data_IF_252026344794
#
_entry.id   IF_252026344794
#
_cell.length_a   1.000
_cell.length_b   1.000
_cell.length_c   1.000
_cell.angle_alpha   90.00
_cell.angle_beta   90.00
_cell.angle_gamma   90.00
#
_symmetry.space_group_name_H-M   'P 1'
#
loop_
_entity.id
_entity.type
_entity.pdbx_description
1 polymer ?
#
# COMPACT_ATOMS: atom_id res chain seq x y z
N UNK A 1 -14.46 -13.22 9.20
CA UNK A 1 -12.90 -12.74 9.48
C UNK A 1 -12.20 -14.53 9.49
N UNK A 2 -10.97 -14.10 8.84
CA UNK A 2 -10.07 -15.11 9.89
C UNK A 2 -9.35 -14.92 11.05
N UNK A 3 -9.54 -13.28 11.41
CA UNK A 3 -8.62 -13.14 12.36
C UNK A 3 -9.73 -12.99 13.27
N UNK A 4 -9.47 -13.40 14.53
CA UNK A 4 -10.60 -13.33 15.52
C UNK A 4 -10.51 -12.49 16.70
N UNK A 5 -9.17 -12.32 16.56
CA UNK A 5 -9.23 -11.21 17.99
C UNK A 5 -9.72 -9.56 17.11
N UNK A 6 -9.43 -9.38 15.77
CA UNK A 6 -9.99 -8.62 15.22
C UNK A 6 -11.69 -8.36 15.20
N UNK A 7 -11.96 -9.49 15.06
CA UNK A 7 -13.73 -9.25 14.73
C UNK A 7 -14.27 -8.80 16.12
N UNK A 8 -13.46 -9.37 17.20
CA UNK A 8 -13.88 -9.06 18.61
C UNK A 8 -14.08 -7.21 19.20
N UNK A 9 -12.89 -6.98 18.69
CA UNK A 9 -12.48 -5.50 18.86
C UNK A 9 -13.65 -5.09 17.79
N UNK A 10 -13.99 -5.17 16.33
CA UNK A 10 -14.91 -4.92 15.94
C UNK A 10 -16.41 -4.81 16.14
N UNK A 11 -16.49 -5.38 17.47
CA UNK A 11 -18.15 -5.80 17.83
C UNK A 11 -18.26 -4.28 19.28
N UNK A 12 -17.28 -4.28 19.52
CA UNK A 12 -16.81 -3.81 20.84
C UNK A 12 -16.62 -1.96 20.92
N UNK A 13 -16.28 -1.41 19.02
CA UNK A 13 -15.34 -0.32 19.14
C UNK A 13 -16.50 0.20 18.97
N UNK A 14 -16.30 1.50 19.36
CA UNK A 14 -17.39 2.83 19.68
C UNK A 14 -17.10 3.59 18.31
N UNK A 15 -15.99 3.47 17.65
CA UNK A 15 -15.96 4.55 16.39
C UNK A 15 -16.55 3.89 15.16
N UNK A 16 -17.21 4.79 14.58
CA UNK A 16 -18.53 4.63 13.48
C UNK A 16 -17.76 3.54 12.21
N UNK A 17 -17.99 2.38 12.14
CA UNK A 17 -17.93 1.15 11.20
C UNK A 17 -18.44 1.47 9.89
N UNK A 18 -17.61 1.46 8.90
CA UNK A 18 -17.80 0.75 7.39
C UNK A 18 -17.80 -0.35 7.08
N UNK A 19 -18.31 -0.89 6.47
CA UNK A 19 -17.85 -2.28 6.14
C UNK A 19 -18.45 -2.02 4.45
N UNK A 20 -16.89 -2.02 3.35
CA UNK A 20 -17.43 -2.00 2.23
C UNK A 20 -17.56 -3.42 1.68
N UNK A 21 -18.23 -4.08 0.99
CA UNK A 21 -18.48 -5.45 0.02
C UNK A 21 -18.18 -5.08 -1.12
N UNK A 22 -16.65 -5.11 -1.27
CA UNK A 22 -15.99 -5.05 -2.84
C UNK A 22 -15.80 -5.91 -3.69
N UNK A 23 -16.01 -5.83 -4.92
CA UNK A 23 -16.03 -6.47 -5.76
C UNK A 23 -17.31 -7.29 -6.53
N UNK A 24 -18.81 -6.38 -6.30
CA UNK A 24 -19.71 -6.78 -6.06
C UNK A 24 -20.20 -7.11 -7.96
N UNK A 25 -19.46 -6.76 -8.64
CA UNK A 25 -19.58 -6.80 -10.20
C UNK A 25 -18.95 -8.07 -10.92
N UNK A 26 -17.97 -8.93 -9.90
CA UNK A 26 -17.49 -10.56 -9.71
C UNK A 26 -18.98 -11.65 -9.43
N UNK A 27 -19.80 -11.37 -8.24
CA UNK A 27 -20.63 -11.90 -8.04
C UNK A 27 -21.88 -11.98 -8.44
N UNK A 28 -22.81 -12.90 -8.41
CA UNK A 28 -24.87 -13.19 -8.18
C UNK A 28 -24.80 -11.93 -7.32
N UNK A 29 -26.50 -11.23 -7.42
CA UNK A 29 -26.73 -10.40 -6.69
C UNK A 29 -27.53 -11.39 -5.73
N UNK A 30 -27.63 -12.53 -5.52
CA UNK A 30 -28.37 -13.21 -4.24
C UNK A 30 -27.22 -13.35 -3.89
N UNK A 31 -25.72 -13.82 -4.26
CA UNK A 31 -24.84 -13.74 -3.26
C UNK A 31 -24.52 -12.25 -2.24
N UNK A 32 -24.66 -11.62 -2.97
CA UNK A 32 -24.44 -10.31 -1.94
C UNK A 32 -25.38 -9.45 -1.62
N UNK A 33 -26.58 -10.14 -1.59
CA UNK A 33 -27.33 -10.08 -0.83
C UNK A 33 -27.12 -10.99 0.84
N UNK A 34 -26.97 -12.08 0.96
CA UNK A 34 -26.59 -13.16 1.62
C UNK A 34 -26.20 -12.54 2.88
N UNK A 35 -24.41 -12.04 1.60
CA UNK A 35 -23.09 -11.12 2.68
C UNK A 35 -23.84 -10.03 3.17
N UNK A 36 -24.58 -9.28 2.87
CA UNK A 36 -25.64 -7.89 3.40
C UNK A 36 -25.84 -8.54 4.49
N UNK A 37 -27.05 -9.54 4.84
CA UNK A 37 -27.70 -10.06 5.40
C UNK A 37 -27.01 -10.48 7.02
N UNK A 38 -25.74 -11.60 6.48
CA UNK A 38 -24.95 -11.75 7.51
C UNK A 38 -24.27 -10.80 8.19
N UNK A 39 -23.54 -10.06 7.63
CA UNK A 39 -22.56 -8.89 8.17
C UNK A 39 -23.39 -7.90 8.97
N UNK A 40 -24.91 -7.62 8.51
CA UNK A 40 -25.84 -6.79 9.63
C UNK A 40 -25.96 -7.53 10.70
N UNK A 41 -25.97 -8.91 10.50
CA UNK A 41 -26.68 -9.85 11.63
C UNK A 41 -24.63 -10.04 12.73
N UNK A 42 -24.00 -9.87 12.21
CA UNK A 42 -22.77 -10.19 12.56
C UNK A 42 -22.33 -8.85 13.25
N UNK A 43 -22.29 -7.92 12.77
CA UNK A 43 -21.98 -6.13 13.03
C UNK A 43 -22.87 -5.37 13.04
N UNK A 44 -24.29 -5.00 13.70
CA UNK A 44 -25.52 -4.53 14.07
C UNK A 44 -24.99 -3.22 13.60
N UNK A 45 -24.40 -2.60 13.83
CA UNK A 45 -23.55 -1.20 14.11
C UNK A 45 -22.82 -0.66 13.02
N UNK A 46 -22.30 -1.46 11.99
CA UNK A 46 -21.86 -1.41 11.03
C UNK A 46 -22.59 -0.80 9.82
N UNK A 47 -22.47 0.40 9.21
CA UNK A 47 -23.04 0.38 7.95
C UNK A 47 -22.45 -0.39 6.71
N UNK A 48 -23.07 -0.74 6.13
CA UNK A 48 -22.78 -1.65 4.88
C UNK A 48 -22.74 -0.84 3.65
N UNK A 49 -21.94 -1.26 2.28
CA UNK A 49 -22.36 -0.54 1.37
C UNK A 49 -21.49 -1.85 0.77
N UNK A 50 -22.64 -2.25 -0.70
CA UNK A 50 -21.79 -2.44 -1.86
C UNK A 50 -21.09 -2.28 -2.81
N UNK A 51 -19.96 -2.39 -3.66
CA UNK A 51 -19.25 -1.01 -4.23
C UNK A 51 -18.89 -2.07 -4.81
N UNK A 52 -18.21 -1.31 -6.57
CA UNK A 52 -17.45 -1.85 -7.36
C UNK A 52 -16.48 -1.05 -7.34
N UNK A 53 -15.40 -1.29 -6.71
CA UNK A 53 -14.02 0.01 -6.73
C UNK A 53 -13.51 0.00 -7.96
N UNK A 54 -13.32 -1.28 -9.19
CA UNK A 54 -12.88 -1.15 -10.05
C UNK A 54 -13.77 -0.52 -11.24
N UNK A 55 -14.93 -0.45 -11.11
CA UNK A 55 -16.03 -0.18 -11.80
C UNK A 55 -16.93 1.43 -11.28
N UNK A 56 -16.06 2.26 -10.29
CA UNK A 56 -16.32 3.24 -9.58
C UNK A 56 -17.92 3.61 -9.18
N UNK A 57 -18.40 1.72 -9.11
CA UNK A 57 -20.08 1.96 -8.47
C UNK A 57 -20.04 2.38 -7.06
N UNK A 58 -20.69 2.73 -6.22
CA UNK A 58 -20.95 3.09 -5.28
C UNK A 58 -19.66 3.91 -4.52
N UNK A 59 -19.11 4.84 -5.07
CA UNK A 59 -17.43 5.32 -4.37
C UNK A 59 -17.78 6.49 -3.94
N UNK A 60 -18.86 7.64 -4.79
CA UNK A 60 -19.46 8.40 -3.99
C UNK A 60 -20.15 8.40 -2.81
N UNK A 61 -21.39 7.74 -2.38
CA UNK A 61 -21.65 7.77 -1.31
C UNK A 61 -21.10 7.49 -0.27
N UNK A 62 -19.53 6.59 -0.26
CA UNK A 62 -18.61 6.31 0.61
C UNK A 62 -17.86 7.53 0.82
N UNK A 63 -17.65 8.43 0.03
CA UNK A 63 -16.87 10.20 0.43
C UNK A 63 -17.82 10.70 1.06
N UNK A 64 -19.40 10.74 1.00
CA UNK A 64 -20.55 11.51 1.96
C UNK A 64 -20.47 10.89 3.31
N UNK A 65 -20.86 9.50 3.28
CA UNK A 65 -21.21 8.83 4.67
C UNK A 65 -19.94 9.29 5.09
N UNK A 66 -18.35 9.40 4.71
CA UNK A 66 -17.36 9.37 5.78
C UNK A 66 -17.15 10.93 6.06
N UNK A 67 -17.66 11.77 5.16
CA UNK A 67 -17.87 13.65 6.13
C UNK A 67 -18.59 13.53 6.89
N UNK A 68 -19.99 12.89 6.94
CA UNK A 68 -20.67 12.86 7.58
C UNK A 68 -20.62 12.46 9.03
N UNK A 69 -19.54 11.45 9.22
CA UNK A 69 -19.08 10.68 10.56
C UNK A 69 -18.28 11.28 10.77
N UNK A 70 -16.95 11.88 9.84
CA UNK A 70 -16.01 12.79 10.31
C UNK A 70 -16.70 14.25 11.61
N UNK A 71 -15.62 14.27 12.80
CA UNK A 71 -15.89 14.90 13.94
C UNK A 71 -15.85 16.35 12.75
N UNK A 72 -16.48 17.58 13.47
CA UNK A 72 -15.40 19.06 13.13
C UNK A 72 -14.79 19.21 14.10
N UNK A 73 -13.59 19.29 13.32
CA UNK A 73 -12.07 19.76 13.39
C UNK A 73 -11.21 20.72 12.53
N UNK A 74 -10.63 21.71 13.10
CA UNK A 74 -9.40 22.46 12.21
C UNK A 74 -9.07 21.46 11.21
N UNK A 75 -8.68 22.10 10.42
CA UNK A 75 -7.49 21.75 9.04
C UNK A 75 -5.89 21.18 9.94
N UNK A 76 -5.68 20.16 10.56
CA UNK A 76 -4.18 19.85 10.57
C UNK A 76 -3.41 19.79 9.43
N UNK A 77 -3.97 19.84 8.05
CA UNK A 77 -2.55 19.96 7.18
C UNK A 77 -3.45 20.79 6.19
N UNK A 78 -2.38 21.43 5.48
CA UNK A 78 -2.32 22.47 4.13
C UNK A 78 -3.17 21.75 3.42
N UNK A 79 -4.07 22.40 2.50
CA UNK A 79 -4.90 22.03 1.28
C UNK A 79 -4.10 21.30 0.08
N UNK A 80 -2.84 21.58 0.26
CA UNK A 80 -1.57 21.09 -0.95
C UNK A 80 -0.95 19.98 -0.27
N UNK A 81 -0.98 19.70 0.60
CA UNK A 81 0.03 18.70 1.45
C UNK A 81 -1.05 17.23 0.87
N UNK A 82 -0.38 16.80 0.27
CA UNK A 82 -0.40 15.55 -0.44
C UNK A 82 -0.76 14.30 0.72
N UNK A 83 0.02 14.29 1.99
CA UNK A 83 -0.01 13.30 2.89
C UNK A 83 0.76 13.97 3.78
N UNK A 84 1.06 13.18 5.23
CA UNK A 84 2.50 13.36 6.21
C UNK A 84 3.40 12.41 6.24
N UNK A 85 3.17 11.86 5.21
CA UNK A 85 4.88 11.00 4.57
C UNK A 85 5.73 11.93 3.32
N UNK A 86 6.70 11.69 3.83
CA UNK A 86 8.01 12.15 3.31
C UNK A 86 8.38 12.15 1.53
N UNK A 87 8.54 12.24 0.89
CA UNK A 87 8.73 12.32 -0.69
C UNK A 87 9.59 10.68 -0.31
N UNK A 88 10.56 10.36 0.31
CA UNK A 88 10.47 9.07 0.39
C UNK A 88 10.02 7.92 0.38
N UNK A 89 9.02 7.86 1.44
CA UNK A 89 7.69 6.86 1.08
C UNK A 89 7.18 6.69 -0.45
N UNK A 90 6.65 7.62 -0.86
CA UNK A 90 6.49 7.80 -1.87
C UNK A 90 7.51 7.14 -3.67
N UNK A 91 8.79 6.95 -2.96
CA UNK A 91 9.80 6.17 -3.65
C UNK A 91 9.65 4.99 -3.45
N UNK A 92 9.48 4.72 -2.17
CA UNK A 92 9.68 3.26 -1.45
C UNK A 92 8.27 2.75 -1.91
N UNK A 93 7.22 3.00 -2.11
CA UNK A 93 5.80 2.61 -2.36
C UNK A 93 5.90 2.22 -4.19
N UNK A 94 6.70 3.59 -5.33
CA UNK A 94 6.35 3.46 -6.84
C UNK A 94 7.49 2.34 -6.95
N UNK A 95 8.78 1.99 -6.23
CA UNK A 95 9.30 1.34 -6.56
C UNK A 95 8.99 -0.39 -5.92
N UNK A 96 7.78 -0.41 -4.87
CA UNK A 96 7.32 -1.31 -4.50
C UNK A 96 5.87 -1.91 -5.14
N UNK A 97 5.30 -0.91 -5.70
CA UNK A 97 4.42 -1.12 -7.24
C UNK A 97 5.06 -1.79 -8.42
N UNK A 98 6.47 -1.19 -9.05
CA UNK A 98 6.56 -2.07 -9.80
C UNK A 98 6.92 -3.47 -9.56
N UNK A 99 7.70 -4.14 -8.65
CA UNK A 99 8.01 -5.11 -8.22
C UNK A 99 6.69 -5.98 -7.95
N UNK A 100 5.46 -5.57 -7.53
CA UNK A 100 3.92 -5.76 -7.37
C UNK A 100 3.38 -6.48 -8.63
N UNK A 101 3.43 -5.23 -9.82
CA UNK A 101 3.42 -5.16 -11.08
C UNK A 101 4.05 -6.34 -12.14
N UNK A 102 5.42 -6.66 -11.86
CA UNK A 102 6.08 -7.25 -12.89
C UNK A 102 5.92 -8.43 -11.99
N UNK A 103 5.84 -8.82 -11.04
CA UNK A 103 6.73 -10.08 -10.14
C UNK A 103 5.23 -10.50 -9.51
N UNK A 104 4.81 -12.26 -9.63
CA UNK A 104 3.72 -13.22 -9.23
C UNK A 104 4.15 -13.71 -7.92
N UNK A 105 3.52 -14.77 -7.36
CA UNK A 105 3.59 -15.65 -5.75
C UNK A 105 4.23 -14.62 -4.71
N UNK A 106 5.52 -15.50 -4.32
CA UNK A 106 5.93 -14.77 -3.21
C UNK A 106 6.87 -14.11 -3.11
N UNK A 107 7.29 -13.02 -4.66
CA UNK A 107 8.14 -12.28 -4.59
C UNK A 107 7.31 -10.41 -4.45
N UNK A 108 6.58 -10.59 -4.16
CA UNK A 108 5.81 -9.19 -3.68
C UNK A 108 5.75 -8.90 -2.70
N UNK A 109 5.36 -10.13 -1.81
CA UNK A 109 5.36 -10.38 -0.23
C UNK A 109 6.13 -10.27 0.33
N UNK A 110 7.63 -10.30 -0.46
CA UNK A 110 9.41 -11.01 0.13
C UNK A 110 9.98 -9.66 0.14
N UNK A 111 9.65 -8.51 -0.44
CA UNK A 111 10.66 -7.35 -0.61
C UNK A 111 9.90 -6.50 0.38
N UNK A 112 11.04 -5.93 1.03
CA UNK A 112 11.00 -4.42 1.55
C UNK A 112 11.96 -3.11 0.87
N UNK A 113 10.90 -1.81 1.10
CA UNK A 113 12.36 -0.46 0.08
C UNK A 113 12.37 0.34 0.79
N UNK A 114 13.57 0.45 0.99
CA UNK A 114 14.33 1.46 1.90
C UNK A 114 15.22 2.68 1.21
N UNK A 115 14.72 3.53 0.95
CA UNK A 115 15.33 4.97 0.90
C UNK A 115 16.26 5.27 1.44
N UNK A 116 17.48 4.71 1.45
CA UNK A 116 18.88 5.27 2.24
C UNK A 116 19.47 6.69 1.83
N UNK A 117 19.60 6.80 1.12
CA UNK A 117 19.95 8.57 0.29
C UNK A 117 19.09 9.05 -0.57
N UNK A 118 19.14 10.81 -0.09
CA UNK A 118 17.95 11.08 -1.06
C UNK A 118 19.04 13.00 -1.13
N UNK A 119 19.22 12.81 -2.27
CA UNK A 119 20.13 14.33 -2.41
C UNK A 119 19.44 15.15 -3.27
N UNK A 120 19.15 16.23 -2.73
CA UNK A 120 18.34 17.46 -3.89
C UNK A 120 19.68 18.55 -4.35
N UNK A 121 19.89 17.91 -5.65
CA UNK A 121 20.99 18.93 -5.99
C UNK A 121 20.46 19.93 -7.23
N UNK A 122 20.78 21.34 -7.35
CA UNK A 122 19.71 22.47 -8.30
C UNK A 122 19.14 21.19 -9.45
N UNK A 123 19.67 20.93 -10.09
CA UNK A 123 19.03 20.18 -11.61
C UNK A 123 18.83 18.33 -11.42
N UNK A 124 19.10 17.63 -10.78
CA UNK A 124 18.87 16.37 -10.59
C UNK A 124 18.86 16.06 -9.42
N UNK A 125 18.19 14.80 -8.98
CA UNK A 125 17.55 14.48 -7.45
C UNK A 125 18.35 12.91 -7.37
N UNK A 126 19.31 12.38 -6.44
CA UNK A 126 19.94 11.09 -6.24
C UNK A 126 19.46 10.34 -5.43
N UNK A 127 18.62 9.42 -5.77
CA UNK A 127 18.31 8.43 -4.41
C UNK A 127 18.59 6.94 -5.05
N UNK A 128 18.94 6.98 -3.73
CA UNK A 128 19.52 5.20 -3.63
C UNK A 128 18.32 4.70 -2.19
N UNK A 129 18.19 3.42 -2.96
CA UNK A 129 16.70 3.03 -2.85
C UNK A 129 17.20 1.58 -2.32
N UNK A 130 16.71 0.67 -1.19
CA UNK A 130 17.66 -0.59 -1.43
C UNK A 130 16.20 -1.38 -1.11
N UNK A 131 16.28 -2.63 -2.31
CA UNK A 131 15.60 -3.35 -1.50
C UNK A 131 16.05 -4.88 -1.12
N UNK A 132 15.39 -5.01 -0.10
CA UNK A 132 15.69 -6.03 0.75
C UNK A 132 14.76 -7.28 0.27
N UNK A 133 15.58 -8.18 0.40
CA UNK A 133 14.76 -9.58 -0.01
C UNK A 133 15.21 -10.73 1.19
N UNK A 134 14.29 -12.15 1.13
CA UNK A 134 14.83 -12.61 2.46
C UNK A 134 15.53 -13.87 2.04
N UNK A 135 16.06 -14.38 0.73
CA UNK A 135 16.56 -15.40 0.12
C UNK A 135 17.55 -14.69 -0.84
N UNK A 136 18.19 -15.25 -0.92
CA UNK A 136 19.00 -15.27 -2.31
C UNK A 136 18.55 -15.61 -3.92
N UNK A 137 17.27 -16.51 -3.70
CA UNK A 137 17.16 -17.20 -4.80
C UNK A 137 16.16 -15.59 -5.50
N UNK A 138 15.27 -14.96 -4.30
CA UNK A 138 14.60 -14.14 -4.59
C UNK A 138 15.41 -13.07 -5.52
N UNK A 139 16.59 -12.67 -4.59
CA UNK A 139 17.27 -11.65 -4.88
C UNK A 139 17.24 -11.75 -6.83
N UNK A 140 17.72 -13.21 -7.04
CA UNK A 140 18.38 -13.72 -8.49
C UNK A 140 17.09 -13.34 -9.15
N UNK A 141 16.06 -13.75 -8.88
CA UNK A 141 14.92 -13.40 -9.55
C UNK A 141 14.46 -11.94 -9.51
N UNK A 142 14.69 -11.45 -9.23
CA UNK A 142 14.38 -9.70 -9.32
C UNK A 142 15.18 -9.00 -9.97
N UNK A 143 16.98 -9.52 -10.12
CA UNK A 143 17.58 -9.19 -11.39
C UNK A 143 17.34 -9.79 -12.11
N UNK A 144 16.99 -10.71 -12.44
CA UNK A 144 16.34 -11.46 -13.77
C UNK A 144 17.75 -11.72 -14.80
N UNK A 145 17.07 -12.42 -16.27
CA UNK A 145 18.37 -12.61 -16.75
C UNK A 145 18.92 -11.50 -16.89
N UNK A 146 20.34 -11.43 -16.93
CA UNK A 146 21.10 -10.51 -17.42
C UNK A 146 21.28 -8.81 -16.71
N UNK A 147 20.01 -9.30 -15.59
CA UNK A 147 19.88 -7.70 -14.76
C UNK A 147 18.48 -7.00 -15.28
N UNK A 148 17.75 -7.57 -16.40
CA UNK A 148 17.10 -6.89 -17.28
C UNK A 148 15.70 -6.80 -16.15
N UNK A 149 15.49 -7.56 -15.42
CA UNK A 149 14.64 -7.53 -14.59
C UNK A 149 14.53 -5.71 -13.69
N UNK A 150 15.50 -6.24 -13.13
CA UNK A 150 16.07 -4.83 -11.90
C UNK A 150 15.98 -3.67 -12.89
N UNK A 151 16.40 -3.25 -13.98
CA UNK A 151 16.65 -2.45 -15.02
C UNK A 151 15.28 -1.71 -15.36
N UNK A 152 14.11 -3.25 -15.42
CA UNK A 152 12.95 -2.56 -15.87
C UNK A 152 12.41 -2.00 -14.73
N UNK A 153 12.61 -2.55 -13.60
CA UNK A 153 11.96 -1.82 -11.96
C UNK A 153 12.39 -0.73 -11.96
N UNK A 154 13.71 -0.51 -12.33
CA UNK A 154 14.60 0.88 -12.13
C UNK A 154 14.13 1.56 -13.18
N UNK A 155 13.94 1.75 -14.09
CA UNK A 155 13.92 2.78 -15.05
C UNK A 155 12.17 2.97 -14.93
N UNK A 156 11.05 1.74 -14.85
CA UNK A 156 10.03 2.57 -14.88
C UNK A 156 9.45 3.27 -13.47
N UNK A 157 10.16 2.73 -12.23
CA UNK A 157 9.65 3.58 -10.90
C UNK A 157 10.81 5.22 -11.22
N UNK A 158 11.71 5.91 -11.49
CA UNK A 158 12.81 6.54 -12.11
C UNK A 158 11.64 7.32 -13.17
N UNK A 159 10.85 6.90 -14.01
CA UNK A 159 10.18 8.01 -14.62
C UNK A 159 9.02 8.62 -14.15
N UNK A 160 8.29 7.01 -12.74
CA UNK A 160 7.23 8.03 -12.21
C UNK A 160 7.38 9.16 -11.28
N UNK A 161 8.96 8.55 -10.09
CA UNK A 161 9.09 9.36 -9.54
C UNK A 161 9.94 10.64 -9.95
N UNK A 162 10.31 10.68 -11.46
CA UNK A 162 10.77 12.02 -11.86
C UNK A 162 9.36 12.51 -12.37
N UNK A 163 8.19 12.34 -12.58
CA UNK A 163 6.88 12.91 -12.74
C UNK A 163 6.22 13.48 -11.46
N UNK A 164 6.71 12.63 -10.27
CA UNK A 164 5.80 12.94 -9.06
C UNK A 164 7.04 14.14 -8.14
N UNK A 165 8.34 14.08 -8.61
CA UNK A 165 8.85 15.16 -8.08
C UNK A 165 9.24 16.35 -8.86
N UNK A 166 8.78 16.43 -9.94
CA UNK A 166 8.81 17.73 -11.25
C UNK A 166 10.41 17.56 -11.47
N UNK A 167 11.18 16.83 -11.18
CA UNK A 167 12.88 17.22 -11.28
C UNK A 167 13.62 15.83 -12.26
N UNK A 168 14.35 16.00 -12.80
CA UNK A 168 15.49 14.11 -13.04
C UNK A 168 15.86 13.46 -11.94
N UNK A 169 15.71 12.96 -12.09
CA UNK A 169 16.05 11.55 -11.15
C UNK A 169 17.48 10.42 -11.34
N UNK A 170 18.64 10.44 -10.33
CA UNK A 170 18.98 9.30 -10.80
C UNK A 170 18.83 8.41 -9.80
N UNK A 171 18.41 7.12 -9.93
CA UNK A 171 17.87 6.00 -9.14
C UNK A 171 18.63 4.95 -9.01
N UNK A 172 19.63 5.07 -8.25
CA UNK A 172 20.02 3.42 -7.65
C UNK A 172 19.17 2.28 -7.09
N UNK A 173 18.61 1.30 -7.13
CA UNK A 173 18.17 0.60 -6.34
C UNK A 173 19.20 -1.34 -6.13
N UNK A 174 20.24 -1.04 -5.38
CA UNK A 174 20.82 -2.48 -4.98
C UNK A 174 20.28 -3.21 -4.39
N UNK A 175 19.94 -4.57 -4.10
CA UNK A 175 19.45 -5.91 -3.84
C UNK A 175 20.01 -6.15 -2.79
N UNK A 176 20.01 -5.96 -1.25
CA UNK A 176 20.74 -6.59 -0.19
C UNK A 176 19.55 -8.22 0.44
N UNK A 177 20.38 -8.83 0.84
CA UNK A 177 19.25 -9.98 1.15
C UNK A 177 19.74 -10.04 2.95
N UNK A 178 18.74 -9.71 3.60
CA UNK A 178 18.40 -9.64 5.34
C UNK A 178 17.30 -10.95 5.63
N UNK A 179 18.17 -11.87 5.93
CA UNK A 179 17.03 -13.20 6.40
C UNK A 179 16.21 -13.04 7.62
N UNK A 180 14.96 -13.29 7.64
CA UNK A 180 14.24 -13.80 8.36
C UNK A 180 13.94 -12.01 9.46
N UNK A 181 13.60 -11.15 8.36
CA UNK A 181 13.76 -9.41 8.81
C UNK A 181 11.88 -9.78 9.41
N UNK A 182 10.82 -10.06 8.51
CA UNK A 182 10.10 -10.21 8.76
C UNK A 182 8.98 -10.74 9.97
N UNK A 183 9.74 -11.34 10.90
CA UNK A 183 9.81 -12.13 12.12
C UNK A 183 10.72 -11.46 13.23
N UNK A 184 11.02 -10.12 12.57
CA UNK A 184 11.84 -9.57 13.48
C UNK A 184 11.50 -8.44 14.29
N UNK A 185 10.67 -8.05 15.43
CA UNK A 185 10.21 -7.14 15.56
C UNK A 185 11.02 -5.81 15.88
N UNK A 186 11.89 -5.80 15.73
CA UNK A 186 13.14 -4.53 15.43
C UNK A 186 13.49 -4.31 14.03
N UNK A 187 13.44 -5.32 13.19
CA UNK A 187 13.51 -5.15 11.86
C UNK A 187 12.29 -4.49 11.64
N UNK A 188 10.74 -4.60 11.92
CA UNK A 188 9.89 -4.49 11.68
C UNK A 188 9.70 -3.06 11.80
N UNK A 189 10.28 -2.52 12.93
CA UNK A 189 10.21 -0.88 13.79
C UNK A 189 10.77 -0.57 13.14
N UNK A 190 12.76 -0.84 12.26
CA UNK A 190 13.18 -0.14 11.47
C UNK A 190 13.02 0.26 10.58
N UNK A 191 11.84 -0.88 9.69
CA UNK A 191 11.38 -0.66 8.48
C UNK A 191 10.13 0.52 8.31
N UNK A 192 9.66 1.14 9.44
CA UNK A 192 8.36 1.98 10.34
C UNK A 192 6.89 1.04 10.39
N UNK A 193 6.92 -0.40 10.43
CA UNK A 193 6.28 -1.23 10.78
C UNK A 193 5.64 -0.61 12.48
N UNK A 194 4.79 -0.25 12.51
CA UNK A 194 4.22 -0.02 14.36
C UNK A 194 3.30 -1.34 14.48
N UNK A 195 3.56 -2.18 14.85
CA UNK A 195 2.94 -3.60 15.77
C UNK A 195 2.17 -2.73 16.74
#
# INVERSE_FOLDING_TARGET
>A
LKDNKLFEKLKTTDTPLIILLNKIDLAQQDFVSQEIKKWKKELPHAELLPISALNNFNLNVIITKLVDMLPVSPPYYDKDALTDKSERFFVEEIIREKILKHYKKEIPYSVEIKVEDFLDEVDIIKIRAIIFVMRESQKGIIIGHKGMGLKRIGSEARRDIENLLGKKVFLETPIKVKKNWRNDNNQLKKFGYKL
#
